data_IF_705735422599
#
_entry.id   IF_705735422599
#
_cell.length_a   1.000
_cell.length_b   1.000
_cell.length_c   1.000
_cell.angle_alpha   90.00
_cell.angle_beta   90.00
_cell.angle_gamma   90.00
#
_symmetry.space_group_name_H-M   'P 1'
#
loop_
_entity.id
_entity.type
_entity.pdbx_description
1 polymer ?
#
# COMPACT_ATOMS: atom_id res chain seq x y z
N UNK A 1 11.85 -15.10 -9.68
CA UNK A 1 13.38 -15.03 -9.42
C UNK A 1 13.29 -13.73 -8.89
N UNK A 2 13.73 -13.05 -7.61
CA UNK A 2 13.63 -12.00 -6.92
C UNK A 2 14.96 -11.54 -7.30
N UNK A 3 15.26 -10.17 -8.07
CA UNK A 3 16.42 -9.93 -8.04
C UNK A 3 16.76 -9.05 -7.16
N UNK A 4 18.39 -9.35 -6.43
CA UNK A 4 18.85 -8.75 -5.54
C UNK A 4 18.45 -7.31 -5.03
N UNK A 5 18.60 -6.65 -6.58
CA UNK A 5 18.47 -4.96 -6.05
C UNK A 5 17.11 -4.69 -5.69
N UNK A 6 15.89 -5.55 -5.83
CA UNK A 6 14.03 -5.04 -5.44
C UNK A 6 14.36 -5.68 -3.88
N UNK A 7 15.15 -6.48 -3.36
CA UNK A 7 15.10 -6.43 -2.03
C UNK A 7 15.94 -5.41 -1.45
N UNK A 8 16.96 -4.88 -1.32
CA UNK A 8 17.44 -3.87 -1.15
C UNK A 8 16.95 -2.36 -0.93
N UNK A 9 15.89 -2.21 -2.45
CA UNK A 9 15.52 -1.35 -2.64
C UNK A 9 14.03 -1.19 -1.40
N UNK A 10 13.08 -2.10 -1.23
CA UNK A 10 12.34 -2.14 -0.79
C UNK A 10 12.62 -2.45 0.37
N UNK A 11 13.90 -2.88 1.03
CA UNK A 11 14.43 -2.50 2.51
C UNK A 11 14.64 -1.01 2.90
N UNK A 12 14.89 -0.42 2.21
CA UNK A 12 15.13 0.99 1.80
C UNK A 12 14.10 2.16 2.29
N UNK A 13 12.85 1.53 1.28
CA UNK A 13 11.71 2.20 2.00
C UNK A 13 10.76 1.86 3.02
N UNK A 14 10.69 0.88 3.13
CA UNK A 14 10.00 0.19 3.86
C UNK A 14 10.77 0.99 5.33
N UNK A 15 12.00 0.91 5.79
CA UNK A 15 12.88 1.27 6.78
C UNK A 15 12.49 3.46 7.13
N UNK A 16 12.77 3.67 5.59
CA UNK A 16 12.10 4.89 5.75
C UNK A 16 10.94 5.21 6.26
N UNK A 17 10.01 4.61 6.12
CA UNK A 17 8.28 4.98 6.59
C UNK A 17 8.20 4.21 7.68
N UNK A 18 9.24 3.96 8.20
CA UNK A 18 9.51 2.97 9.73
C UNK A 18 8.31 1.67 9.77
N UNK A 19 8.38 1.14 8.59
CA UNK A 19 7.23 -0.34 8.55
C UNK A 19 5.89 0.18 8.66
N UNK A 20 5.13 1.25 8.52
CA UNK A 20 3.95 1.97 8.50
C UNK A 20 3.36 2.09 7.22
N UNK A 21 2.45 1.97 6.97
CA UNK A 21 1.34 2.23 5.63
C UNK A 21 1.07 3.35 5.73
N UNK A 22 1.77 4.44 4.52
CA UNK A 22 1.85 5.69 4.36
C UNK A 22 -0.21 6.11 4.02
N UNK A 23 -0.90 4.89 3.46
CA UNK A 23 -2.13 5.22 3.56
C UNK A 23 -3.09 5.21 4.70
N UNK A 24 -2.95 3.93 6.03
CA UNK A 24 -3.75 3.84 6.87
C UNK A 24 -2.96 3.68 7.74
N UNK A 25 -1.86 3.84 8.00
CA UNK A 25 -1.05 3.91 9.56
C UNK A 25 -0.98 2.71 9.83
N UNK A 26 -0.92 1.36 9.14
CA UNK A 26 -0.73 0.03 9.73
C UNK A 26 0.72 0.18 9.83
N UNK A 27 1.00 -0.12 11.08
CA UNK A 27 2.22 -0.74 11.51
C UNK A 27 2.62 -1.88 11.74
N UNK A 28 4.13 -2.39 11.14
CA UNK A 28 4.17 -3.74 10.87
C UNK A 28 5.63 -3.85 10.79
N UNK A 29 6.35 -3.31 11.92
CA UNK A 29 7.95 -3.71 12.41
C UNK A 29 8.28 -5.22 12.76
N UNK A 30 7.40 -6.02 13.24
CA UNK A 30 7.60 -7.33 13.36
C UNK A 30 8.08 -8.37 11.91
N UNK A 31 8.45 -9.40 12.46
CA UNK A 31 8.63 -10.42 11.34
C UNK A 31 7.42 -11.20 10.64
N UNK A 32 6.26 -11.54 11.89
CA UNK A 32 5.16 -11.42 11.31
C UNK A 32 4.30 -10.46 10.42
N UNK A 33 4.28 -9.80 10.58
CA UNK A 33 3.81 -8.18 10.34
C UNK A 33 4.22 -7.89 9.05
N UNK A 34 5.55 -7.70 8.92
CA UNK A 34 6.51 -7.16 8.02
C UNK A 34 5.70 -7.66 6.52
N UNK A 35 5.21 -8.54 5.80
CA UNK A 35 4.98 -9.85 5.28
C UNK A 35 3.66 -8.72 4.93
N UNK A 36 3.16 -8.31 5.10
CA UNK A 36 1.56 -7.54 4.64
C UNK A 36 2.17 -6.23 4.44
N UNK A 37 3.12 -5.72 4.58
CA UNK A 37 3.80 -4.82 3.97
C UNK A 37 4.12 -4.86 2.50
N UNK A 38 3.49 -3.95 1.19
CA UNK A 38 4.49 -3.86 0.07
C UNK A 38 5.30 -2.34 -0.67
N UNK A 39 5.48 -2.89 -1.39
CA UNK A 39 5.92 -1.56 -2.12
C UNK A 39 4.94 -1.10 -3.27
N UNK A 40 4.23 0.51 -2.93
CA UNK A 40 3.28 0.64 -3.80
C UNK A 40 4.09 1.47 -4.70
N UNK A 41 3.67 1.94 -5.64
CA UNK A 41 3.88 2.82 -6.86
C UNK A 41 2.69 4.09 -6.75
N UNK A 42 3.36 5.09 -6.00
CA UNK A 42 2.00 6.03 -5.99
C UNK A 42 1.43 6.22 -7.48
N UNK A 43 2.05 6.70 -8.14
CA UNK A 43 1.55 6.58 -9.39
C UNK A 43 1.74 5.31 -10.48
N UNK A 44 0.63 4.42 -10.32
CA UNK A 44 1.47 2.87 -10.68
C UNK A 44 2.24 2.67 -12.19
N UNK A 45 3.16 1.88 -12.09
CA UNK A 45 3.77 1.49 -13.00
C UNK A 45 2.92 1.13 -14.14
N UNK A 46 1.62 0.82 -14.44
CA UNK A 46 1.32 0.56 -15.59
C UNK A 46 0.83 2.20 -16.56
N UNK A 47 0.63 3.28 -15.76
CA UNK A 47 0.37 4.27 -16.04
C UNK A 47 1.61 5.06 -16.39
N UNK A 48 2.73 4.23 -15.88
CA UNK A 48 4.18 5.55 -16.51
C UNK A 48 5.01 5.53 -15.01
N UNK A 49 4.84 5.42 -13.97
CA UNK A 49 4.90 5.71 -12.93
C UNK A 49 6.58 5.64 -12.67
N UNK A 50 7.42 6.71 -12.11
CA UNK A 50 8.75 6.48 -11.80
C UNK A 50 9.02 5.19 -10.62
N UNK A 51 10.28 4.61 -10.70
CA UNK A 51 11.17 3.74 -10.22
C UNK A 51 11.50 4.43 -8.87
N UNK A 52 11.87 6.07 -8.69
CA UNK A 52 12.29 6.94 -7.70
C UNK A 52 11.07 6.50 -6.62
N UNK A 53 12.23 7.16 -5.08
CA UNK A 53 11.81 6.69 -4.00
C UNK A 53 10.78 7.71 -3.25
N UNK A 54 10.48 8.96 -4.19
CA UNK A 54 9.11 9.77 -4.18
C UNK A 54 7.91 9.49 -4.67
N UNK A 55 8.26 8.44 -5.73
CA UNK A 55 7.01 7.35 -6.10
C UNK A 55 6.92 6.10 -5.18
N UNK A 56 8.05 5.79 -4.68
CA UNK A 56 7.52 4.14 -4.18
C UNK A 56 6.89 4.97 -2.04
N UNK A 57 5.84 3.76 -1.92
CA UNK A 57 5.59 3.93 -0.71
C UNK A 57 5.55 2.30 -0.21
N UNK A 58 5.40 2.37 1.61
CA UNK A 58 5.05 1.34 1.94
C UNK A 58 3.25 1.33 2.00
N UNK A 59 3.10 0.33 1.62
CA UNK A 59 1.62 0.21 1.98
C UNK A 59 0.98 -0.89 2.09
N UNK A 60 0.45 -1.34 3.24
CA UNK A 60 -0.26 -2.80 4.09
C UNK A 60 -1.06 -3.22 2.58
N UNK A 61 -1.18 -4.65 3.00
CA UNK A 61 -1.74 -5.61 1.31
C UNK A 61 -2.98 -4.60 1.12
N UNK A 62 -4.07 -4.53 2.34
CA UNK A 62 -5.38 -4.09 2.44
C UNK A 62 -5.85 -2.69 1.27
N UNK A 63 -4.41 -1.71 1.62
CA UNK A 63 -4.40 -0.46 1.20
C UNK A 63 -4.26 -0.63 -0.41
N UNK A 64 -2.89 -1.61 -0.87
CA UNK A 64 -2.22 -1.33 -1.82
C UNK A 64 -3.01 -2.56 -2.98
N UNK A 65 -4.14 -3.16 -2.15
CA UNK A 65 -5.19 -4.03 -3.20
C UNK A 65 -6.03 -3.10 -3.21
N UNK A 66 -6.75 -2.13 -2.32
CA UNK A 66 -7.98 -1.61 -2.55
C UNK A 66 -7.42 -0.29 -3.63
N UNK A 67 -5.97 0.36 -3.55
CA UNK A 67 -5.74 1.42 -4.53
C UNK A 67 -5.76 0.92 -5.81
N UNK A 68 -5.43 -0.33 -6.42
CA UNK A 68 -4.96 -1.04 -7.62
C UNK A 68 -3.74 0.22 -8.33
N UNK A 69 -4.43 0.24 -9.82
CA UNK A 69 -3.89 1.34 -10.37
C UNK A 69 -4.19 2.70 -10.63
N UNK A 70 -5.22 2.74 -9.82
CA UNK A 70 -5.41 4.20 -9.39
C UNK A 70 -4.52 5.59 -9.17
N UNK A 71 -4.66 6.62 -10.00
CA UNK A 71 -3.91 7.66 -9.60
C UNK A 71 -4.74 8.71 -8.75
N UNK A 72 -4.02 9.87 -8.03
CA UNK A 72 -4.59 10.63 -7.14
C UNK A 72 -3.45 11.71 -7.29
N UNK A 73 -3.83 12.89 -6.96
CA UNK A 73 -3.35 14.14 -6.92
C UNK A 73 -1.73 14.21 -5.68
N UNK A 74 -2.80 13.50 -4.47
CA UNK A 74 -1.85 14.02 -3.13
C UNK A 74 -2.06 12.80 -2.33
N UNK A 75 -1.17 11.96 -1.39
CA UNK A 75 -1.57 10.75 -0.29
C UNK A 75 -2.48 11.30 0.26
N UNK A 76 -2.99 12.18 1.24
CA UNK A 76 -4.50 12.26 1.83
C UNK A 76 -5.41 12.08 1.40
N UNK A 77 -5.54 12.40 -0.36
CA UNK A 77 -6.72 11.80 -1.40
C UNK A 77 -7.13 10.77 -1.53
N UNK A 78 -5.39 9.93 -1.60
CA UNK A 78 -5.33 8.48 -1.72
C UNK A 78 -5.63 7.61 -0.43
N UNK A 79 -5.32 8.42 0.41
CA UNK A 79 -5.50 7.13 1.97
C UNK A 79 -7.19 7.65 1.85
N UNK A 80 -7.95 9.09 2.13
CA UNK A 80 -8.95 9.31 2.30
C UNK A 80 -9.79 8.11 1.47
N UNK A 81 -9.95 8.13 -0.19
CA UNK A 81 -10.27 7.53 -1.42
C UNK A 81 -10.24 6.09 -0.65
N UNK A 82 -9.02 5.34 -0.13
CA UNK A 82 -8.52 3.81 -0.13
C UNK A 82 -9.62 3.65 1.32
N UNK A 83 -9.26 4.11 2.01
CA UNK A 83 -10.53 4.19 3.45
C UNK A 83 -12.13 4.00 3.18
N UNK A 84 -12.27 5.25 2.10
CA UNK A 84 -14.07 4.79 1.77
C UNK A 84 -14.19 3.52 1.63
N UNK A 85 -13.53 3.25 0.35
CA UNK A 85 -13.64 1.72 -0.04
C UNK A 85 -13.63 0.74 0.15
N UNK A 86 -12.37 0.56 1.35
CA UNK A 86 -12.26 -0.80 2.54
C UNK A 86 -13.64 -0.93 3.29
N UNK A 87 -14.05 0.55 3.55
CA UNK A 87 -15.56 0.53 4.57
C UNK A 87 -16.75 0.07 3.78
N UNK A 88 -16.93 0.30 2.28
CA UNK A 88 -17.75 -0.11 1.21
C UNK A 88 -17.76 -1.45 1.51
N UNK A 89 -16.46 -1.98 0.79
CA UNK A 89 -16.02 -3.64 1.00
C UNK A 89 -16.92 -4.38 2.24
N UNK A 90 -16.26 -3.48 3.48
CA UNK A 90 -16.73 -4.59 4.36
C UNK A 90 -17.86 -4.49 5.06
N UNK A 91 -18.50 -3.54 4.48
CA UNK A 91 -20.08 -3.34 4.35
C UNK A 91 -20.72 -4.75 3.70
N UNK A 92 -20.39 -4.68 2.36
CA UNK A 92 -20.46 -5.54 1.82
C UNK A 92 -20.28 -6.89 2.03
N UNK A 93 -19.14 -7.12 2.48
CA UNK A 93 -18.77 -8.53 2.86
C UNK A 93 -19.79 -8.76 4.48
N UNK A 94 -20.16 -7.81 4.85
CA UNK A 94 -21.22 -8.66 6.46
C UNK A 94 -22.41 -8.88 6.14
N UNK A 95 -23.08 -7.69 5.12
CA UNK A 95 -24.14 -7.84 4.76
C UNK A 95 -24.30 -9.31 3.92
N UNK A 96 -23.45 -9.81 3.34
CA UNK A 96 -23.10 -11.18 2.31
C UNK A 96 -22.77 -12.14 3.28
N UNK A 97 -22.24 -12.12 3.96
CA UNK A 97 -21.49 -13.37 4.81
C UNK A 97 -21.31 -13.61 6.40
N UNK A 98 -22.02 -12.66 6.99
CA UNK A 98 -22.55 -12.51 8.23
C UNK A 98 -23.77 -12.43 9.13
N UNK A 99 -24.49 -11.70 7.85
CA UNK A 99 -26.06 -11.78 8.27
C UNK A 99 -26.55 -13.31 7.86
#
# INVERSE_FOLDING_TARGET
>A
MAHPDKILRDARIFKRDDFTCQYCGYRADTFEKWRYLAIDHFKPRSRGGPEGDDNLKTACMDCNFMKTDKEFATLEEAATKIKEWIEIERRDYDKFFRE
#
